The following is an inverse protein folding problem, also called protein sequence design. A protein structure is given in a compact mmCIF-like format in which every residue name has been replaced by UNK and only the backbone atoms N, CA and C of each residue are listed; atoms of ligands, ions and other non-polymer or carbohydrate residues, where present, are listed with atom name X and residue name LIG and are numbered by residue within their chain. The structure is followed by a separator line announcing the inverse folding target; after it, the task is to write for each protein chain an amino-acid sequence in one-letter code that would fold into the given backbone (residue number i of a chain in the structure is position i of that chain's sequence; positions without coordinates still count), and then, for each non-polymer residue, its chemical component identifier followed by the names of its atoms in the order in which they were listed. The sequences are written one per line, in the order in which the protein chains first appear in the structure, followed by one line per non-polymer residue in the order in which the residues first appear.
data_IF_482305769155
#
_entry.id   IF_482305769155
#
_cell.length_a   1.000
_cell.length_b   1.000
_cell.length_c   1.000
_cell.angle_alpha   90.00
_cell.angle_beta   90.00
_cell.angle_gamma   90.00
#
_symmetry.space_group_name_H-M   'P 1'
#
loop_
_entity.id
_entity.type
_entity.pdbx_description
1 polymer ?
#
# COMPACT_ATOMS: atom_id res chain seq x y z
N UNK A 1 -14.64 -13.06 -4.73
CA UNK A 1 -14.26 -13.40 -6.32
C UNK A 1 -13.62 -11.70 -6.25
N UNK A 2 -12.17 -11.79 -7.33
CA UNK A 2 -11.76 -10.42 -7.18
C UNK A 2 -11.45 -10.43 -8.58
N UNK A 3 -12.11 -8.85 -9.00
CA UNK A 3 -11.80 -8.29 -10.49
C UNK A 3 -10.15 -8.26 -10.39
N UNK A 4 -9.14 -8.87 -11.03
CA UNK A 4 -7.73 -8.66 -11.53
C UNK A 4 -7.41 -8.11 -12.58
N UNK A 5 -6.60 -6.80 -12.63
CA UNK A 5 -6.66 -5.75 -13.85
C UNK A 5 -5.12 -6.02 -14.04
N UNK A 6 -4.56 -6.04 -15.68
CA UNK A 6 -3.14 -5.51 -15.81
C UNK A 6 -3.43 -4.06 -16.68
N UNK A 7 -2.69 -3.15 -16.20
CA UNK A 7 -2.73 -2.07 -16.82
C UNK A 7 -1.33 -1.38 -17.33
N UNK A 8 -0.65 -0.71 -18.08
CA UNK A 8 0.21 0.03 -18.48
C UNK A 8 -0.01 1.33 -18.90
N UNK A 9 0.88 2.70 -18.39
CA UNK A 9 0.85 3.34 -18.82
C UNK A 9 2.12 4.50 -18.04
N UNK A 10 1.88 5.86 -18.33
CA UNK A 10 2.52 6.94 -17.64
C UNK A 10 2.40 7.21 -16.36
N UNK A 11 3.01 7.56 -15.36
CA UNK A 11 2.99 7.89 -13.90
C UNK A 11 2.79 9.33 -14.06
N UNK A 12 1.23 9.78 -13.71
CA UNK A 12 1.29 11.61 -14.00
C UNK A 12 1.76 12.76 -12.64
N UNK A 13 1.85 12.10 -11.59
CA UNK A 13 2.03 12.54 -10.63
C UNK A 13 3.42 12.22 -10.07
N UNK A 14 3.94 12.86 -8.37
CA UNK A 14 4.50 12.39 -7.88
C UNK A 14 4.23 10.78 -6.97
N UNK A 15 4.61 10.20 -6.47
CA UNK A 15 3.89 8.92 -5.56
C UNK A 15 3.76 9.87 -4.19
N UNK A 16 2.50 9.37 -3.58
CA UNK A 16 2.59 9.79 -1.95
C UNK A 16 2.67 9.00 -1.35
N UNK A 17 3.32 8.78 -0.38
CA UNK A 17 3.37 8.59 0.76
C UNK A 17 2.97 8.22 2.38
N UNK A 18 2.36 7.60 3.19
CA UNK A 18 1.83 7.66 4.25
C UNK A 18 2.44 6.36 5.15
N UNK A 19 3.12 6.53 6.29
CA UNK A 19 3.30 5.78 6.86
C UNK A 19 2.06 5.40 8.09
N UNK A 20 1.71 4.09 7.84
CA UNK A 20 0.47 3.38 9.09
C UNK A 20 1.06 3.20 10.46
N UNK A 21 0.01 3.02 10.98
CA UNK A 21 -0.17 2.82 12.80
C UNK A 21 0.89 1.80 12.76
N UNK A 22 0.96 0.65 12.00
CA UNK A 22 1.80 -0.16 11.83
C UNK A 22 2.89 -1.09 11.59
N UNK A 23 3.60 0.56 11.14
CA UNK A 23 5.38 0.25 10.07
C UNK A 23 5.01 0.03 8.83
N UNK A 24 3.56 -0.36 8.21
CA UNK A 24 3.72 -0.56 7.16
C UNK A 24 2.74 0.71 6.32
N UNK A 25 3.72 0.76 5.61
CA UNK A 25 3.69 2.08 4.16
C UNK A 25 2.18 1.49 3.24
N UNK A 26 2.08 3.06 2.72
CA UNK A 26 0.76 3.29 2.20
C UNK A 26 1.37 3.71 0.65
N UNK A 27 1.14 3.92 0.05
CA UNK A 27 2.27 4.84 -1.30
C UNK A 27 0.33 4.91 -2.49
N UNK A 28 0.40 5.91 -2.82
CA UNK A 28 -0.82 6.21 -3.77
C UNK A 28 -0.23 7.09 -4.95
N UNK A 29 -0.38 6.87 -6.16
CA UNK A 29 -0.15 7.48 -7.56
C UNK A 29 -1.25 7.45 -8.42
N UNK A 30 -1.13 8.40 -9.37
CA UNK A 30 -1.83 7.99 -10.88
C UNK A 30 -1.17 7.40 -11.86
N UNK A 31 -1.88 6.87 -12.64
CA UNK A 31 -1.28 6.47 -14.14
C UNK A 31 -2.33 6.60 -15.17
N UNK A 32 -1.37 7.35 -16.23
CA UNK A 32 -2.38 7.67 -17.32
C UNK A 32 -2.50 6.62 -18.48
N UNK A 33 -3.43 5.97 -18.66
CA UNK A 33 -3.51 5.09 -19.97
C UNK A 33 -4.29 5.73 -20.84
N UNK A 34 -3.30 5.61 -21.73
CA UNK A 34 -3.75 6.84 -23.09
C UNK A 34 -3.56 5.74 -24.47
N UNK A 35 -4.33 4.80 -24.84
CA UNK A 35 -4.35 4.08 -25.60
C UNK A 35 -4.08 4.71 -27.60
N UNK A 36 -3.34 4.00 -28.27
CA UNK A 36 -2.97 4.28 -29.68
C UNK A 36 -4.02 3.92 -30.56
N UNK A 37 -4.65 4.75 -31.23
CA UNK A 37 -6.18 4.65 -32.08
C UNK A 37 -5.85 4.89 -33.54
N UNK A 38 -6.25 4.23 -34.33
CA UNK A 38 -5.83 4.29 -35.61
C UNK A 38 -7.75 5.23 -36.39
N UNK A 39 -7.54 5.99 -36.69
CA UNK A 39 -8.59 6.91 -37.29
C UNK A 39 -7.95 7.13 -38.77
N UNK A 40 -9.08 6.27 -39.48
CA UNK A 40 -8.82 6.37 -40.86
C UNK A 40 -7.62 6.26 -41.49
N UNK A 41 -6.53 5.57 -41.24
CA UNK A 41 -5.16 4.98 -41.81
C UNK A 41 -4.06 6.04 -40.68
N UNK A 42 -4.42 7.10 -39.61
CA UNK A 42 -3.68 7.74 -39.18
C UNK A 42 -3.74 7.84 -37.34
N UNK A 43 -2.46 7.28 -37.20
CA UNK A 43 -2.19 7.19 -35.42
C UNK A 43 -2.52 7.96 -34.41
N UNK A 44 -3.31 8.29 -33.74
CA UNK A 44 -3.32 9.02 -33.01
C UNK A 44 -3.83 8.43 -31.15
N UNK A 45 -3.48 9.49 -30.46
CA UNK A 45 -3.42 9.16 -28.96
C UNK A 45 -5.61 9.22 -28.91
N UNK A 46 -5.83 8.49 -28.29
CA UNK A 46 -7.21 7.93 -27.83
C UNK A 46 -7.56 8.97 -26.31
N UNK A 47 -8.96 8.51 -25.72
CA UNK A 47 -9.11 9.17 -24.53
C UNK A 47 -8.36 8.67 -23.67
N UNK A 48 -7.68 9.25 -22.78
CA UNK A 48 -6.70 8.81 -21.86
C UNK A 48 -7.54 8.56 -20.14
N UNK A 49 -7.27 7.14 -20.20
CA UNK A 49 -8.25 6.34 -18.94
C UNK A 49 -7.03 7.15 -17.78
N UNK A 50 -7.08 7.53 -16.66
CA UNK A 50 -6.52 7.89 -15.24
C UNK A 50 -7.22 6.89 -14.16
N UNK A 51 -6.47 6.48 -13.67
CA UNK A 51 -6.17 5.45 -12.99
C UNK A 51 -5.38 5.28 -11.31
N UNK A 52 -6.38 5.40 -10.75
CA UNK A 52 -5.24 5.67 -9.18
C UNK A 52 -5.06 4.39 -8.67
N UNK A 53 -3.38 4.36 -8.10
CA UNK A 53 -2.89 2.92 -7.73
C UNK A 53 -2.52 3.32 -6.26
N UNK A 54 -2.87 1.88 -5.75
CA UNK A 54 -2.25 2.02 -4.20
C UNK A 54 -1.66 0.39 -3.77
N UNK A 55 -0.81 1.09 -3.10
CA UNK A 55 0.47 0.11 -2.86
C UNK A 55 0.37 -0.03 -1.40
N UNK A 56 0.40 -1.26 -0.98
CA UNK A 56 0.44 -1.20 0.76
C UNK A 56 2.04 -2.14 1.25
N UNK A 57 2.21 -1.70 2.28
CA UNK A 57 3.54 -2.59 3.21
C UNK A 57 4.99 -2.36 2.04
N UNK A 58 5.71 -3.26 1.98
CA UNK A 58 6.92 -2.87 1.29
C UNK A 58 6.96 -3.19 -0.31
N UNK A 59 6.10 -2.78 -1.02
CA UNK A 59 5.12 -2.39 -1.86
C UNK A 59 5.52 -0.86 -1.88
N UNK A 60 4.63 -0.27 -1.16
CA UNK A 60 4.59 0.78 -0.70
C UNK A 60 6.04 1.49 -0.94
N UNK A 61 6.68 0.83 0.17
CA UNK A 61 8.27 1.62 0.01
C UNK A 61 9.29 1.41 -1.00
N UNK A 62 8.97 0.13 -1.90
CA UNK A 62 10.04 0.44 -2.97
C UNK A 62 9.58 1.18 -3.90
N UNK A 63 8.00 1.15 -4.30
CA UNK A 63 7.41 2.00 -5.41
C UNK A 63 7.74 3.33 -5.11
N UNK A 64 8.08 3.79 -3.95
CA UNK A 64 8.57 5.21 -3.63
C UNK A 64 9.68 5.50 -4.29
N UNK A 65 10.68 4.63 -3.94
CA UNK A 65 12.24 4.94 -3.86
C UNK A 65 12.59 4.49 -5.36
N UNK A 66 11.56 3.92 -6.06
CA UNK A 66 11.58 3.37 -7.39
C UNK A 66 11.19 4.08 -8.76
N UNK A 67 9.90 4.41 -8.29
CA UNK A 67 8.79 5.10 -9.33
C UNK A 67 8.87 6.65 -9.20
N UNK A 68 8.97 7.12 -10.38
CA UNK A 68 8.86 9.05 -10.15
C UNK A 68 7.82 9.30 -11.53
N UNK A 69 7.42 10.27 -11.72
CA UNK A 69 6.51 11.24 -12.25
C UNK A 69 6.97 10.84 -13.85
N UNK A 70 6.23 9.97 -14.65
CA UNK A 70 6.90 10.30 -16.09
C UNK A 70 7.09 8.92 -16.89
N UNK A 71 7.83 8.00 -15.73
CA UNK A 71 8.18 7.20 -15.79
C UNK A 71 6.59 6.02 -16.00
N UNK A 72 7.18 5.24 -17.07
CA UNK A 72 6.34 4.06 -17.98
C UNK A 72 6.34 2.78 -16.89
N UNK A 73 5.15 2.42 -16.70
CA UNK A 73 4.96 1.56 -15.90
C UNK A 73 3.94 0.78 -16.23
N UNK A 74 4.14 -0.82 -15.23
CA UNK A 74 2.95 -2.19 -15.60
C UNK A 74 2.67 -2.31 -14.40
N UNK A 75 0.94 -2.50 -14.28
CA UNK A 75 0.73 -2.32 -13.07
C UNK A 75 -0.65 -3.35 -12.86
N UNK A 76 0.04 -4.61 -11.77
CA UNK A 76 -1.09 -5.93 -12.01
C UNK A 76 -1.39 -5.53 -10.69
N UNK A 77 -3.12 -5.80 -10.28
CA UNK A 77 -3.71 -5.90 -9.31
C UNK A 77 -4.78 -6.31 -9.29
N UNK A 78 -5.98 -5.88 -8.02
CA UNK A 78 -7.37 -6.13 -7.79
C UNK A 78 -8.17 -4.87 -7.96
N UNK A 79 -8.86 -4.53 -9.05
CA UNK A 79 -10.19 -3.50 -8.69
C UNK A 79 -10.99 -3.14 -7.42
N UNK A 80 -10.47 -2.23 -6.99
CA UNK A 80 -11.43 -2.02 -5.67
C UNK A 80 -11.99 -0.59 -5.73
N UNK A 81 -13.65 -0.97 -5.01
CA UNK A 81 -13.85 0.36 -4.85
C UNK A 81 -13.94 1.16 -3.69
N UNK A 82 -13.03 2.39 -3.55
CA UNK A 82 -13.39 2.47 -1.86
C UNK A 82 -14.60 3.87 -1.95
N UNK A 83 -14.99 3.83 -1.08
CA UNK A 83 -15.49 4.78 -0.10
C UNK A 83 -15.63 5.76 1.07
N UNK A 84 -15.63 6.81 1.43
CA UNK A 84 -15.41 7.63 2.39
C UNK A 84 -16.31 8.83 2.44
N UNK A 85 -16.84 9.25 3.72
CA UNK A 85 -17.65 10.77 4.23
C UNK A 85 -16.86 11.49 3.82
N UNK A 86 -16.57 12.15 3.00
CA UNK A 86 -16.15 13.56 2.82
C UNK A 86 -16.08 14.61 3.64
N UNK A 87 -15.45 16.18 4.18
CA UNK A 87 -15.56 16.53 4.80
C UNK A 87 -17.00 17.73 4.96
N UNK A 88 -17.49 17.53 3.45
CA UNK A 88 -18.85 18.10 3.21
C UNK A 88 -20.15 17.28 3.84
N UNK A 89 -19.99 15.73 4.38
CA UNK A 89 -20.63 14.80 4.77
C UNK A 89 -21.40 14.02 4.15
N UNK A 90 -21.08 14.57 2.67
CA UNK A 90 -21.38 13.19 1.65
C UNK A 90 -20.50 12.15 1.12
N UNK A 91 -21.03 11.33 0.86
CA UNK A 91 -20.32 9.87 0.46
C UNK A 91 -19.93 10.00 -0.90
N UNK A 92 -18.71 9.99 -1.06
CA UNK A 92 -17.60 9.58 -1.85
C UNK A 92 -17.02 7.96 -2.36
N UNK A 93 -17.09 8.14 -3.48
CA UNK A 93 -16.70 6.77 -4.05
C UNK A 93 -16.07 7.33 -5.08
N UNK A 94 -14.47 5.98 -5.22
CA UNK A 94 -13.65 6.10 -6.58
C UNK A 94 -13.38 4.35 -6.72
N UNK A 95 -12.80 3.79 -8.01
CA UNK A 95 -12.08 2.89 -8.11
C UNK A 95 -10.55 2.98 -8.18
N UNK A 96 -10.11 1.95 -7.83
CA UNK A 96 -8.96 2.20 -7.45
C UNK A 96 -8.10 0.49 -7.89
N UNK A 97 -6.78 0.72 -8.17
CA UNK A 97 -6.33 -0.77 -8.05
C UNK A 97 -5.37 -0.90 -6.93
N UNK A 98 -5.98 -1.83 -6.34
CA UNK A 98 -4.69 -2.52 -5.05
C UNK A 98 -3.53 -2.85 -6.02
N UNK A 99 -2.76 -2.86 -6.11
CA UNK A 99 -1.38 -3.45 -6.60
C UNK A 99 -0.77 -4.43 -5.77
N UNK A 100 -0.46 -5.78 -6.20
CA UNK A 100 0.12 -6.36 -6.29
C UNK A 100 1.37 -6.65 -6.96
N UNK A 101 1.33 -5.90 -7.75
CA UNK A 101 2.91 -5.64 -8.56
C UNK A 101 3.33 -4.49 -9.28
N UNK A 102 3.87 -4.05 -9.52
CA UNK A 102 4.46 -2.71 -10.25
C UNK A 102 5.52 -3.16 -10.20
N UNK A 103 5.99 -2.81 -11.95
CA UNK A 103 7.35 -2.58 -12.54
C UNK A 103 7.47 -1.19 -13.80
N UNK A 104 8.85 -1.21 -14.00
CA UNK A 104 8.73 -0.22 -15.48
C UNK A 104 8.54 -1.37 -16.23
N UNK A 105 7.89 -0.19 -17.38
CA UNK A 105 7.77 -0.93 -18.76
C UNK A 105 9.44 -0.71 -19.18
N UNK A 106 9.73 -1.91 -19.91
CA UNK A 106 10.82 -1.94 -20.57
C UNK A 106 10.47 -1.89 -21.84
N UNK A 107 9.67 -2.11 -22.52
CA UNK A 107 9.36 -1.60 -24.07
C UNK A 107 9.44 -0.01 -24.12
N UNK A 108 9.66 0.60 -23.12
CA UNK A 108 9.98 2.34 -23.47
C UNK A 108 11.08 2.81 -22.52
N UNK A 109 11.77 2.17 -21.98
CA UNK A 109 12.65 2.37 -21.47
C UNK A 109 13.70 0.97 -20.91
N UNK A 110 14.95 1.45 -19.85
CA UNK A 110 15.45 1.17 -19.82
C UNK A 110 15.76 0.82 -18.00
N UNK A 111 15.89 -0.19 -16.82
CA UNK A 111 15.88 -0.24 -15.74
C UNK A 111 16.83 -0.83 -14.67
N UNK A 112 17.59 -0.16 -13.66
CA UNK A 112 18.25 -1.00 -13.47
C UNK A 112 18.10 -1.63 -11.54
N UNK A 113 17.74 -3.13 -11.34
CA UNK A 113 17.20 -3.65 -9.87
C UNK A 113 18.10 -4.38 -9.28
N UNK A 114 18.10 -3.15 -7.69
CA UNK A 114 18.75 -3.46 -6.74
C UNK A 114 17.89 -4.47 -5.52
N UNK A 115 18.44 -5.65 -5.62
CA UNK A 115 17.84 -6.30 -4.92
C UNK A 115 17.79 -6.48 -3.16
N UNK A 116 16.77 -5.99 -2.55
CA UNK A 116 16.97 -5.56 -0.85
C UNK A 116 16.94 -6.76 -0.26
N UNK A 117 18.29 -7.01 0.93
CA UNK A 117 18.71 -7.97 1.41
C UNK A 117 17.54 -8.07 2.64
N UNK A 118 16.80 -9.16 2.38
CA UNK A 118 16.40 -9.23 3.63
C UNK A 118 17.62 -9.71 4.90
N UNK A 119 17.24 -8.82 5.94
CA UNK A 119 17.20 -9.00 7.32
C UNK A 119 17.39 -10.93 7.77
N UNK A 120 18.10 -12.14 6.72
CA UNK A 120 17.69 -12.72 7.53
C UNK A 120 17.77 -12.79 9.51
N UNK A 121 16.97 -12.87 10.02
CA UNK A 121 16.97 -12.85 11.65
C UNK A 121 17.71 -14.30 11.82
N UNK A 122 18.65 -14.23 12.85
CA UNK A 122 19.46 -15.61 12.96
C UNK A 122 18.49 -16.13 13.54
N UNK A 123 19.08 -17.81 13.52
CA UNK A 123 17.77 -18.26 13.92
C UNK A 123 17.65 -18.43 15.54
N UNK A 124 18.92 -17.92 16.17
CA UNK A 124 18.98 -18.34 17.90
C UNK A 124 18.10 -16.86 18.25
N UNK A 125 18.14 -15.78 17.17
CA UNK A 125 17.18 -14.48 17.88
C UNK A 125 15.65 -14.90 17.68
N UNK A 126 15.22 -15.45 16.79
CA UNK A 126 14.21 -16.43 16.15
C UNK A 126 13.67 -17.44 17.48
N UNK A 127 14.53 -17.97 18.14
CA UNK A 127 14.55 -18.96 19.18
C UNK A 127 14.06 -18.60 19.93
N UNK A 128 15.33 -17.17 20.52
CA UNK A 128 14.73 -16.78 21.84
C UNK A 128 13.81 -15.55 22.02
N UNK A 129 13.54 -15.20 21.31
CA UNK A 129 11.57 -14.44 20.89
C UNK A 129 10.56 -15.45 21.34
N UNK A 130 10.95 -16.25 20.60
CA UNK A 130 10.17 -17.83 20.69
C UNK A 130 9.47 -18.25 22.44
N UNK A 131 10.63 -18.51 23.11
CA UNK A 131 11.00 -18.42 24.04
C UNK A 131 10.74 -17.51 24.91
N UNK A 132 10.88 -16.59 24.98
CA UNK A 132 10.34 -15.67 25.63
C UNK A 132 8.44 -15.37 25.39
N UNK A 133 8.07 -14.93 24.55
CA UNK A 133 7.11 -15.35 24.28
C UNK A 133 6.15 -16.48 24.74
N UNK A 134 6.92 -17.61 25.10
CA UNK A 134 6.30 -18.78 25.21
C UNK A 134 5.93 -18.50 26.91
N UNK A 135 7.10 -17.94 27.23
CA UNK A 135 7.12 -17.48 29.10
C UNK A 135 6.42 -16.77 29.22
N UNK A 136 6.02 -15.38 28.25
CA UNK A 136 5.01 -14.39 29.51
C UNK A 136 3.46 -15.14 28.71
N UNK A 137 3.60 -16.16 27.81
CA UNK A 137 2.15 -16.51 27.94
C UNK A 137 2.06 -17.56 28.82
N UNK A 138 3.21 -18.79 29.40
CA UNK A 138 2.73 -19.61 30.89
C UNK A 138 2.24 -18.47 32.18
N UNK A 139 3.21 -17.63 32.26
CA UNK A 139 2.97 -16.50 33.15
C UNK A 139 1.36 -16.10 33.56
N UNK A 140 0.42 -16.09 32.30
CA UNK A 140 -0.74 -15.56 32.32
C UNK A 140 -0.45 -13.84 32.77
N UNK A 141 -1.76 -13.64 32.75
CA UNK A 141 -2.26 -11.84 33.08
C UNK A 141 -1.81 -11.95 35.01
N UNK A 142 -1.41 -10.99 35.27
CA UNK A 142 -1.13 -10.64 36.75
C UNK A 142 -2.26 -10.44 36.92
N UNK A 143 -3.20 -11.17 37.66
CA UNK A 143 -4.54 -10.64 38.44
C UNK A 143 -4.15 -9.59 39.47
N UNK A 144 -3.12 -9.74 40.04
CA UNK A 144 -2.81 -8.15 41.35
C UNK A 144 -2.59 -6.69 40.73
N UNK A 145 -3.33 -6.49 40.23
CA UNK A 145 -3.84 -4.74 39.94
C UNK A 145 -4.78 -4.75 40.89
N UNK A 146 -4.86 -4.65 42.58
CA UNK A 146 -5.16 -4.43 43.64
C UNK A 146 -6.87 -3.63 43.42
N UNK A 147 -7.79 -3.70 43.45
CA UNK A 147 -8.97 -2.59 43.28
C UNK A 147 -8.42 -2.09 44.86
N UNK A 148 -7.88 -0.65 44.87
CA UNK A 148 -7.76 0.31 45.37
C UNK A 148 -8.76 0.89 44.87
N UNK A 149 -9.76 0.64 46.00
CA UNK A 149 -10.63 2.03 47.04
C UNK A 149 -11.17 3.02 46.06
N UNK A 150 -11.94 3.11 45.74
CA UNK A 150 -12.70 4.35 45.18
C UNK A 150 -14.55 4.14 45.92
N UNK A 151 -14.44 4.34 47.57
CA UNK A 151 -15.23 4.81 48.49
C UNK A 151 -14.48 5.72 49.27
N UNK A 152 -14.94 6.82 49.57
CA UNK A 152 -15.56 7.94 50.62
C UNK A 152 -15.61 9.32 50.25
N UNK A 153 -16.54 9.66 50.55
CA UNK A 153 -16.28 10.96 50.46
C UNK A 153 -18.18 11.69 49.76
N UNK A 154 -18.93 11.30 50.27
CA UNK A 154 -19.97 11.71 50.39
C UNK A 154 -20.71 12.14 52.37
N UNK A 155 -20.43 13.20 52.73
CA UNK A 155 -21.03 13.63 53.83
C UNK A 155 -20.77 15.01 53.93
N UNK A 156 -22.08 15.50 54.27
CA UNK A 156 -22.42 17.30 54.89
C UNK A 156 -22.17 18.14 54.00
#
# INVERSE_FOLDING_TARGET
MDALVTISGNVGGTVEFKPTRNNSGLASFRVACTPRINRQGSWGDGTTLWMTIVCYRTLAEHVLTSIGKGDAVLVQGKLRRQAWIGADGERHERTVIEATSVGHDLTRGTSAFERVQRIDIPEDLDREAGELIARIEAEGPDDSVEEEHFLAGVGD
#
